data_IF_825943706684
#
_entry.id   IF_825943706684
#
_cell.length_a   1.000
_cell.length_b   1.000
_cell.length_c   1.000
_cell.angle_alpha   90.00
_cell.angle_beta   90.00
_cell.angle_gamma   90.00
#
_symmetry.space_group_name_H-M   'P 1'
#
loop_
_entity.id
_entity.type
_entity.pdbx_description
1 polymer ?
#
# COMPACT_ATOMS: atom_id res chain seq x y z
N UNK A 1 -53.00 60.41 15.17
CA UNK A 1 -52.84 58.80 16.21
C UNK A 1 -52.98 57.35 15.89
N UNK A 2 -54.50 57.01 14.37
CA UNK A 2 -53.80 56.07 14.05
C UNK A 2 -52.90 55.79 13.43
N UNK A 3 -51.84 56.27 12.61
CA UNK A 3 -50.72 56.28 11.66
C UNK A 3 -49.61 55.56 12.89
N UNK A 4 -49.71 55.80 13.40
CA UNK A 4 -48.50 55.63 14.49
C UNK A 4 -48.83 54.06 15.08
N UNK A 5 -50.18 53.71 15.39
CA UNK A 5 -50.00 52.08 15.60
C UNK A 5 -49.73 51.29 14.67
N UNK A 6 -49.97 51.55 13.32
CA UNK A 6 -49.73 50.92 12.13
C UNK A 6 -47.76 50.77 12.16
N UNK A 7 -47.14 51.69 12.41
CA UNK A 7 -45.96 51.62 12.56
C UNK A 7 -45.05 50.41 13.49
N UNK A 8 -45.82 50.43 14.43
CA UNK A 8 -45.59 49.65 15.90
C UNK A 8 -46.08 48.17 15.10
N UNK A 9 -46.87 48.12 14.45
CA UNK A 9 -47.23 46.55 14.44
C UNK A 9 -46.25 45.98 13.27
N UNK A 10 -45.79 47.17 12.47
CA UNK A 10 -44.67 46.07 11.15
C UNK A 10 -43.50 46.12 11.76
N UNK A 11 -43.26 46.91 13.51
CA UNK A 11 -41.63 46.68 13.64
C UNK A 11 -41.31 45.20 14.43
N UNK A 12 -42.77 44.49 14.58
CA UNK A 12 -42.92 43.52 15.52
C UNK A 12 -42.70 42.50 14.71
N UNK A 13 -43.22 42.27 13.42
CA UNK A 13 -42.62 41.06 12.19
C UNK A 13 -41.25 41.16 11.86
N UNK A 14 -39.93 42.08 11.98
CA UNK A 14 -39.07 41.41 10.81
C UNK A 14 -37.77 40.76 12.32
N UNK A 15 -38.46 40.33 13.39
CA UNK A 15 -37.52 39.98 13.93
C UNK A 15 -37.36 38.26 14.40
N UNK A 16 -37.57 37.87 13.04
CA UNK A 16 -37.70 36.23 13.07
C UNK A 16 -36.54 35.63 11.95
N UNK A 17 -35.83 36.59 11.58
CA UNK A 17 -34.40 36.27 10.67
C UNK A 17 -33.25 36.17 11.43
N UNK A 18 -33.15 35.34 12.33
CA UNK A 18 -32.02 35.06 12.67
C UNK A 18 -31.68 33.71 12.00
N UNK A 19 -30.47 34.39 11.12
CA UNK A 19 -29.80 33.58 10.15
C UNK A 19 -28.64 32.87 11.14
N UNK A 20 -29.68 31.47 11.24
CA UNK A 20 -28.48 30.34 11.72
C UNK A 20 -27.80 30.41 10.41
N UNK A 21 -26.57 30.90 10.64
CA UNK A 21 -25.57 29.94 9.84
C UNK A 21 -25.29 28.66 10.27
N UNK A 22 -25.76 27.98 9.65
CA UNK A 22 -25.43 26.42 9.48
C UNK A 22 -24.19 26.29 8.80
N UNK A 23 -22.85 26.31 9.82
CA UNK A 23 -21.34 26.03 9.01
C UNK A 23 -21.84 24.79 9.59
N UNK A 24 -22.40 24.51 8.68
CA UNK A 24 -22.00 22.97 7.63
C UNK A 24 -20.16 22.59 7.60
N UNK A 25 -19.35 22.74 8.71
CA UNK A 25 -18.52 21.92 8.74
C UNK A 25 -18.70 20.41 8.33
N UNK A 26 -19.90 20.39 7.43
CA UNK A 26 -19.73 19.11 6.53
C UNK A 26 -18.27 18.46 6.35
N UNK A 27 -17.52 17.62 7.66
CA UNK A 27 -16.33 16.86 7.81
C UNK A 27 -16.56 16.20 5.99
N UNK A 28 -15.67 16.78 4.95
CA UNK A 28 -16.04 16.05 3.82
C UNK A 28 -15.65 14.68 4.26
N UNK A 29 -16.22 13.62 3.64
CA UNK A 29 -16.63 12.08 3.99
C UNK A 29 -15.07 11.55 4.41
N UNK A 30 -15.17 11.36 5.84
CA UNK A 30 -14.26 10.53 6.68
C UNK A 30 -15.13 9.10 6.04
N UNK A 31 -15.55 8.99 4.99
CA UNK A 31 -15.95 7.49 4.76
C UNK A 31 -16.29 7.58 3.26
N UNK A 32 -15.60 6.39 2.62
CA UNK A 32 -15.94 6.21 1.16
C UNK A 32 -15.50 4.53 0.76
N UNK A 33 -16.14 4.06 -0.27
CA UNK A 33 -15.63 2.80 -0.78
C UNK A 33 -14.23 2.83 -1.80
N UNK A 34 -12.96 2.20 -1.25
CA UNK A 34 -12.03 1.79 -1.83
C UNK A 34 -12.08 0.42 -2.67
N UNK A 35 -12.35 0.48 -3.80
CA UNK A 35 -12.79 -0.50 -4.72
C UNK A 35 -11.42 -0.97 -5.73
N UNK A 36 -10.99 -2.33 -5.12
CA UNK A 36 -10.05 -3.12 -5.72
C UNK A 36 -10.06 -3.72 -7.22
N UNK A 37 -9.64 -3.64 -8.12
CA UNK A 37 -9.95 -4.70 -9.22
C UNK A 37 -8.87 -5.12 -9.51
N UNK A 38 -8.93 -6.44 -9.25
CA UNK A 38 -7.73 -7.61 -9.60
C UNK A 38 -7.80 -8.59 -8.28
N UNK A 39 -6.82 -9.39 -8.49
CA UNK A 39 -5.93 -10.13 -7.70
C UNK A 39 -5.12 -9.80 -6.62
N UNK A 40 -5.45 -9.43 -5.64
CA UNK A 40 -4.50 -9.05 -4.36
C UNK A 40 -3.25 -10.82 -4.37
N UNK A 41 -2.23 -10.40 -4.95
CA UNK A 41 -0.83 -11.46 -5.22
C UNK A 41 0.04 -11.50 -4.15
N UNK A 42 0.82 -12.32 -3.45
CA UNK A 42 1.57 -12.01 -3.00
C UNK A 42 3.18 -11.64 -3.59
N UNK A 43 3.77 -11.02 -2.75
CA UNK A 43 5.36 -10.29 -3.62
C UNK A 43 5.95 -11.40 -4.34
N UNK A 44 6.47 -10.72 -5.15
CA UNK A 44 8.24 -12.08 -5.45
C UNK A 44 8.77 -11.82 -4.12
N UNK A 45 9.79 -13.21 -4.26
CA UNK A 45 10.78 -13.22 -3.26
C UNK A 45 11.60 -12.46 -3.51
N UNK A 46 12.18 -11.82 -2.29
CA UNK A 46 12.93 -10.82 -2.46
C UNK A 46 14.14 -11.71 -1.71
N UNK A 47 15.36 -10.77 -2.41
CA UNK A 47 16.73 -11.25 -2.58
C UNK A 47 17.86 -10.50 -1.61
N UNK A 48 18.74 -10.60 -0.94
CA UNK A 48 19.71 -9.83 -0.33
C UNK A 48 20.88 -10.37 -0.27
N UNK A 49 21.65 -9.66 -0.84
CA UNK A 49 23.12 -10.04 -1.27
C UNK A 49 24.18 -9.72 -0.15
N UNK A 50 24.78 -10.65 0.53
CA UNK A 50 26.35 -10.14 1.73
C UNK A 50 27.69 -10.86 0.78
N UNK A 51 28.27 -10.80 1.36
CA UNK A 51 29.94 -11.00 0.96
C UNK A 51 30.30 -12.32 0.53
N UNK A 52 29.33 -13.26 0.77
CA UNK A 52 29.64 -15.01 0.82
C UNK A 52 28.54 -15.31 0.41
N UNK A 53 26.97 -15.41 0.22
CA UNK A 53 25.92 -15.96 0.10
C UNK A 53 24.72 -14.55 -0.21
N UNK A 54 23.61 -15.27 -1.18
CA UNK A 54 22.39 -14.90 -1.60
C UNK A 54 21.18 -15.30 -0.45
N UNK A 55 20.64 -14.91 0.41
CA UNK A 55 19.05 -15.00 1.08
C UNK A 55 18.51 -14.69 -0.15
N UNK A 56 17.23 -15.54 0.00
CA UNK A 56 16.00 -15.35 -0.59
C UNK A 56 15.48 -15.74 0.44
N UNK A 57 14.54 -15.04 0.34
CA UNK A 57 13.07 -14.75 1.39
C UNK A 57 11.75 -14.57 0.50
N UNK A 58 10.67 -15.19 0.99
CA UNK A 58 9.54 -15.24 0.52
C UNK A 58 8.52 -15.60 1.34
N UNK A 59 7.35 -14.47 0.89
CA UNK A 59 5.99 -14.48 1.51
C UNK A 59 5.61 -15.40 1.12
N UNK A 60 4.72 -16.04 1.91
CA UNK A 60 3.68 -17.29 1.61
C UNK A 60 2.69 -17.10 2.73
N UNK A 61 1.18 -17.02 2.36
CA UNK A 61 0.04 -17.13 4.09
C UNK A 61 0.39 -16.03 4.76
N UNK A 62 1.15 -14.89 4.67
CA UNK A 62 1.40 -14.29 5.74
C UNK A 62 2.76 -15.12 6.48
N UNK A 63 3.35 -15.88 5.88
CA UNK A 63 4.72 -16.26 6.74
C UNK A 63 5.65 -16.15 5.86
N UNK A 64 7.39 -15.54 6.49
CA UNK A 64 8.25 -15.85 5.72
C UNK A 64 8.95 -16.74 5.80
N UNK A 65 9.58 -17.25 5.19
CA UNK A 65 10.67 -18.47 5.04
C UNK A 65 11.66 -17.44 4.24
N UNK A 66 12.76 -17.96 4.40
CA UNK A 66 14.25 -17.87 3.80
C UNK A 66 15.30 -18.71 3.66
N UNK A 67 15.98 -19.25 2.31
CA UNK A 67 16.84 -20.05 2.46
C UNK A 67 18.33 -18.97 2.03
N UNK A 68 19.11 -19.73 2.07
CA UNK A 68 20.95 -18.84 1.74
C UNK A 68 21.94 -20.16 0.87
N UNK A 69 21.78 -18.95 -0.10
CA UNK A 69 22.23 -19.87 -1.44
C UNK A 69 24.17 -19.14 -1.08
N UNK A 70 24.57 -20.44 -1.23
CA UNK A 70 25.94 -20.18 -1.61
C UNK A 70 26.36 -19.42 -2.76
N UNK A 71 27.65 -18.59 -3.15
CA UNK A 71 27.86 -17.65 -3.84
C UNK A 71 29.21 -18.77 -4.78
N UNK A 72 28.97 -19.88 -4.23
CA UNK A 72 30.06 -20.85 -5.15
C UNK A 72 29.68 -21.84 -5.84
N UNK A 73 28.00 -22.23 -5.75
CA UNK A 73 27.08 -23.24 -6.28
C UNK A 73 26.38 -22.63 -7.69
N UNK A 74 26.60 -23.36 -8.57
CA UNK A 74 26.38 -22.87 -10.51
C UNK A 74 24.72 -23.87 -10.39
N UNK A 75 24.89 -24.87 -9.74
CA UNK A 75 23.80 -25.84 -9.36
C UNK A 75 21.87 -24.99 -8.94
N UNK A 76 21.11 -24.80 -9.96
CA UNK A 76 19.78 -24.55 -9.92
C UNK A 76 19.04 -25.21 -8.13
N UNK A 77 18.82 -24.30 -7.05
CA UNK A 77 18.01 -24.57 -6.14
C UNK A 77 16.81 -23.85 -5.73
N UNK A 78 15.94 -25.41 -4.84
CA UNK A 78 14.77 -24.72 -4.51
C UNK A 78 14.48 -23.40 -4.11
N UNK A 79 13.75 -22.98 -4.08
CA UNK A 79 13.38 -21.59 -3.87
C UNK A 79 12.42 -22.25 -2.24
N UNK A 80 12.49 -21.13 -0.94
CA UNK A 80 11.43 -21.16 0.13
C UNK A 80 10.19 -22.17 -0.49
N UNK A 81 9.52 -22.93 0.28
CA UNK A 81 8.11 -23.32 -0.18
C UNK A 81 7.99 -24.18 -1.30
N UNK A 82 9.67 -24.21 -1.74
CA UNK A 82 9.47 -25.02 -3.16
C UNK A 82 8.70 -24.18 -4.15
N UNK A 83 8.16 -23.19 -4.67
CA UNK A 83 7.43 -21.92 -5.78
C UNK A 83 8.31 -22.27 -6.84
N UNK A 84 9.03 -22.52 -7.01
CA UNK A 84 10.25 -22.37 -7.98
C UNK A 84 12.06 -22.79 -8.10
N UNK A 85 12.34 -22.35 -8.45
CA UNK A 85 13.53 -22.83 -8.52
C UNK A 85 14.54 -21.04 -8.91
N UNK A 86 15.84 -21.20 -7.95
CA UNK A 86 16.77 -19.89 -8.39
C UNK A 86 18.29 -20.50 -8.41
N UNK A 87 18.81 -19.87 -9.22
CA UNK A 87 20.82 -20.11 -10.22
C UNK A 87 21.02 -18.96 -9.87
N UNK A 88 22.43 -18.78 -9.58
CA UNK A 88 23.24 -17.65 -10.35
C UNK A 88 24.36 -18.05 -11.07
N UNK A 89 24.31 -17.04 -11.96
CA UNK A 89 25.36 -17.22 -12.62
C UNK A 89 26.76 -16.35 -12.97
N UNK A 90 28.02 -16.64 -13.03
CA UNK A 90 28.71 -15.34 -12.54
C UNK A 90 29.35 -15.06 -14.06
N UNK A 91 29.58 -13.55 -14.19
CA UNK A 91 29.41 -13.34 -15.68
C UNK A 91 31.04 -12.95 -15.58
N UNK A 92 31.50 -12.86 -14.38
CA UNK A 92 33.41 -13.16 -14.58
C UNK A 92 34.07 -13.94 -13.84
N UNK A 93 35.14 -14.31 -14.06
CA UNK A 93 36.03 -15.14 -13.53
C UNK A 93 36.73 -15.18 -11.65
N UNK A 94 36.45 -13.34 -11.88
CA UNK A 94 36.37 -13.07 -10.05
C UNK A 94 35.29 -13.02 -9.32
N UNK A 95 34.22 -13.37 -10.06
CA UNK A 95 33.15 -13.57 -9.40
C UNK A 95 32.33 -12.06 -8.63
N UNK A 96 32.58 -10.78 -9.36
CA UNK A 96 32.52 -9.90 -8.59
C UNK A 96 31.26 -9.47 -10.00
N UNK A 97 30.35 -9.79 -10.45
CA UNK A 97 29.08 -9.68 -10.82
C UNK A 97 28.74 -10.45 -11.62
N UNK A 98 27.13 -10.94 -10.93
CA UNK A 98 26.36 -12.20 -11.50
C UNK A 98 25.05 -11.85 -11.72
N UNK A 99 24.21 -12.80 -12.38
CA UNK A 99 22.84 -12.79 -12.32
C UNK A 99 22.37 -13.91 -11.72
N UNK A 100 21.66 -13.78 -11.00
CA UNK A 100 20.38 -14.41 -9.87
C UNK A 100 19.08 -14.51 -11.06
N UNK A 101 19.26 -15.55 -11.38
CA UNK A 101 17.91 -15.98 -11.97
C UNK A 101 16.81 -16.86 -11.40
N UNK A 102 15.69 -16.10 -11.42
CA UNK A 102 14.42 -16.69 -10.28
C UNK A 102 13.41 -17.39 -11.11
N UNK A 103 13.01 -18.72 -11.34
CA UNK A 103 12.02 -19.20 -11.82
C UNK A 103 10.88 -19.89 -10.95
N UNK A 104 9.91 -19.11 -11.26
CA UNK A 104 8.42 -19.43 -10.55
C UNK A 104 7.70 -20.65 -11.37
N UNK A 105 6.96 -21.57 -10.72
CA UNK A 105 6.23 -22.34 -10.93
C UNK A 105 4.75 -21.81 -10.76
#
# INVERSE_FOLDING_TARGET
MHSILAAAAVMLFASWTSNALAGNSQEAANSGTILFTGSIVESPCQSEINQRSVQVACLRDGQTQAITLALNTRASQPMPYNIGHSQLQWLDAEHRLGILTMEYR
#
